data_IF_835507815032
#
_entry.id   IF_835507815032
#
_cell.length_a   1.000
_cell.length_b   1.000
_cell.length_c   1.000
_cell.angle_alpha   90.00
_cell.angle_beta   90.00
_cell.angle_gamma   90.00
#
_symmetry.space_group_name_H-M   'P 1'
#
loop_
_entity.id
_entity.type
_entity.pdbx_description
1 polymer ?
#
# COMPACT_ATOMS: atom_id res chain seq x y z
N UNK A 1 9.63 -9.48 -17.42
CA UNK A 1 9.19 -10.19 -16.22
C UNK A 1 10.27 -9.32 -15.38
N UNK A 2 10.14 -8.25 -14.59
CA UNK A 2 11.13 -7.20 -14.41
C UNK A 2 10.37 -6.56 -13.33
N UNK A 3 10.53 -7.66 -11.74
CA UNK A 3 10.53 -7.15 -10.57
C UNK A 3 12.18 -6.73 -9.94
N UNK A 4 12.29 -5.63 -9.61
CA UNK A 4 13.53 -5.09 -9.24
C UNK A 4 13.88 -3.76 -9.90
N UNK A 5 13.34 -3.08 -10.84
CA UNK A 5 13.97 -1.79 -11.22
C UNK A 5 12.20 -0.87 -11.49
N UNK A 6 12.22 0.28 -10.88
CA UNK A 6 11.55 1.35 -11.73
C UNK A 6 11.20 1.10 -13.19
N UNK A 7 10.34 0.53 -13.88
CA UNK A 7 9.89 0.67 -14.92
C UNK A 7 10.27 2.33 -15.53
N UNK A 8 10.43 3.55 -14.83
CA UNK A 8 11.19 4.71 -15.31
C UNK A 8 12.43 4.44 -15.05
N UNK A 9 13.12 3.96 -14.74
CA UNK A 9 14.64 3.91 -14.76
C UNK A 9 15.07 4.96 -13.14
N UNK A 10 14.09 5.45 -12.47
CA UNK A 10 14.56 5.88 -11.66
C UNK A 10 15.72 4.83 -10.71
N UNK A 11 16.58 5.61 -9.90
CA UNK A 11 17.62 4.36 -8.96
C UNK A 11 16.39 4.24 -7.60
N UNK A 12 16.64 3.31 -7.07
CA UNK A 12 15.83 2.55 -5.80
C UNK A 12 16.30 3.62 -4.90
N UNK A 13 15.73 4.22 -4.66
CA UNK A 13 16.30 5.35 -2.82
C UNK A 13 16.45 4.10 -1.67
N UNK A 14 17.52 3.82 -1.70
CA UNK A 14 18.27 3.63 -0.69
C UNK A 14 18.83 4.56 0.57
N UNK A 15 17.77 4.72 1.90
CA UNK A 15 17.90 5.65 2.49
C UNK A 15 18.80 4.80 3.52
N UNK A 16 19.91 4.89 4.32
CA UNK A 16 20.89 4.39 5.01
C UNK A 16 21.30 2.96 4.61
N UNK A 17 21.46 2.53 3.78
CA UNK A 17 21.83 1.01 3.22
C UNK A 17 20.39 0.43 3.28
N UNK A 18 19.17 0.69 3.54
CA UNK A 18 17.89 -0.14 3.87
C UNK A 18 17.49 0.28 2.25
N UNK A 19 16.76 -1.01 1.78
CA UNK A 19 15.86 -1.32 0.62
C UNK A 19 14.20 -0.66 1.20
N UNK A 20 13.60 0.32 0.23
CA UNK A 20 12.75 0.22 0.92
C UNK A 20 11.93 -0.52 0.04
N UNK A 21 12.22 -1.25 -0.68
CA UNK A 21 11.18 -1.99 -1.88
C UNK A 21 10.30 -2.71 -0.60
N UNK A 22 8.82 -2.68 -0.98
CA UNK A 22 7.37 -3.47 -0.31
C UNK A 22 7.75 -3.19 0.86
N UNK A 23 8.69 -2.01 1.66
CA UNK A 23 8.27 -2.28 3.24
C UNK A 23 6.63 -1.77 3.43
N UNK A 24 5.76 -1.20 2.51
CA UNK A 24 4.54 -0.64 2.66
C UNK A 24 3.55 -1.23 2.33
N UNK A 25 4.12 -2.13 1.98
CA UNK A 25 2.38 -3.61 2.06
C UNK A 25 2.74 -4.44 3.55
N UNK A 26 3.63 -4.34 4.25
CA UNK A 26 3.41 -4.49 5.85
C UNK A 26 2.53 -3.83 6.65
N UNK A 27 1.78 -2.87 5.97
CA UNK A 27 0.71 -2.71 6.45
C UNK A 27 -0.50 -3.84 6.34
N UNK A 28 -0.31 -4.91 5.92
CA UNK A 28 -1.90 -5.63 5.85
C UNK A 28 -1.08 -6.74 6.91
N UNK A 29 0.21 -6.69 7.65
CA UNK A 29 0.20 -7.76 8.72
C UNK A 29 -0.34 -7.05 10.04
N UNK A 30 -0.55 -6.02 9.65
CA UNK A 30 -1.05 -5.20 11.34
C UNK A 30 -2.07 -6.11 12.05
N UNK A 31 -2.80 -7.11 11.99
CA UNK A 31 -3.56 -8.04 12.76
C UNK A 31 -4.54 -7.10 13.57
N UNK A 32 -3.78 -6.27 14.95
CA UNK A 32 -4.27 -6.05 15.66
C UNK A 32 -5.09 -4.70 15.68
N UNK A 33 -4.72 -4.62 14.24
CA UNK A 33 -6.04 -4.02 13.78
C UNK A 33 -7.44 -3.85 12.96
N UNK A 34 -8.60 -3.35 13.08
CA UNK A 34 -9.55 -4.32 11.91
C UNK A 34 -9.27 -3.40 11.26
N UNK A 35 -8.96 -2.22 10.71
CA UNK A 35 -8.65 -0.86 9.32
C UNK A 35 -8.00 -0.57 9.82
N UNK A 36 -7.49 0.40 8.84
CA UNK A 36 -6.39 1.48 8.48
C UNK A 36 -6.57 2.27 7.11
N UNK A 37 -6.14 3.69 7.80
CA UNK A 37 -6.00 4.21 6.21
C UNK A 37 -4.44 4.40 6.69
N UNK A 38 -3.75 4.03 5.43
CA UNK A 38 -2.65 4.65 5.25
C UNK A 38 -2.17 6.04 4.65
N UNK A 39 -1.22 6.62 5.03
CA UNK A 39 -0.56 7.79 4.47
C UNK A 39 1.13 7.39 4.38
N UNK A 40 1.61 8.25 3.36
CA UNK A 40 2.81 8.25 2.94
C UNK A 40 3.30 9.51 3.69
N UNK A 41 4.70 9.28 4.22
CA UNK A 41 5.23 10.22 5.11
C UNK A 41 5.37 11.86 4.94
N UNK A 42 4.91 12.10 3.36
CA UNK A 42 5.40 13.03 2.57
C UNK A 42 3.29 13.93 2.56
N UNK A 43 2.72 12.68 3.27
CA UNK A 43 1.02 13.47 3.11
C UNK A 43 0.87 14.73 4.41
N UNK A 44 -0.11 15.44 4.20
CA UNK A 44 -0.22 16.56 5.00
C UNK A 44 -1.84 16.16 5.18
N UNK A 45 -2.32 16.23 6.63
CA UNK A 45 -3.61 16.08 6.66
C UNK A 45 -4.26 17.28 7.05
N UNK A 46 -4.87 18.21 6.67
CA UNK A 46 -5.41 19.95 6.93
C UNK A 46 -6.73 19.66 7.70
N UNK A 47 -7.54 18.74 7.19
CA UNK A 47 -8.79 18.63 8.21
C UNK A 47 -8.97 17.14 9.08
N UNK A 48 -9.97 16.69 9.73
CA UNK A 48 -10.56 15.28 10.44
C UNK A 48 -11.00 14.71 9.01
N UNK A 49 -11.01 14.10 8.82
CA UNK A 49 -10.79 12.44 7.69
C UNK A 49 -11.53 11.61 7.83
N UNK A 50 -11.78 11.59 9.25
CA UNK A 50 -12.16 9.95 10.09
C UNK A 50 -13.28 9.40 8.73
N UNK A 51 -13.98 9.96 8.03
CA UNK A 51 -14.70 9.27 7.15
C UNK A 51 -14.31 8.66 5.97
N UNK A 52 -13.06 8.72 5.99
CA UNK A 52 -12.17 7.47 5.47
C UNK A 52 -11.80 6.00 5.98
N UNK A 53 -12.44 5.82 6.97
CA UNK A 53 -12.95 4.77 7.67
C UNK A 53 -14.29 3.73 7.16
N UNK A 54 -14.91 5.07 7.16
CA UNK A 54 -16.34 3.88 6.34
C UNK A 54 -16.21 3.39 4.94
N UNK A 55 -14.82 3.34 4.07
CA UNK A 55 -14.86 2.57 2.76
C UNK A 55 -14.68 1.72 3.18
N UNK A 56 -14.36 1.14 1.95
CA UNK A 56 -13.83 -0.50 2.15
C UNK A 56 -12.41 -0.42 1.66
N UNK A 57 -12.17 -1.38 1.41
CA UNK A 57 -11.18 -2.14 1.13
C UNK A 57 -11.29 -3.00 -0.55
N UNK A 58 -10.31 -2.39 -1.50
CA UNK A 58 -9.27 -1.05 -1.60
C UNK A 58 -10.09 -0.03 -1.70
N UNK A 59 -9.87 1.38 -0.72
CA UNK A 59 -10.32 2.57 -0.91
C UNK A 59 -9.25 3.17 -1.58
N UNK A 60 -8.83 4.20 -2.74
CA UNK A 60 -8.02 5.06 -2.90
C UNK A 60 -8.34 6.61 -4.04
N UNK A 61 -7.42 7.61 -4.18
CA UNK A 61 -7.85 8.81 -4.37
C UNK A 61 -7.08 8.34 -6.60
N UNK A 62 -7.72 8.37 -7.76
CA UNK A 62 -7.15 8.21 -8.69
C UNK A 62 -6.39 8.83 -9.39
N UNK A 63 -5.00 8.68 -9.67
CA UNK A 63 -3.56 9.49 -10.13
C UNK A 63 -4.32 10.84 -11.24
N UNK A 64 -3.60 11.83 -11.27
CA UNK A 64 -3.74 13.15 -11.61
C UNK A 64 -3.48 12.46 -13.10
N UNK A 65 -4.45 12.85 -14.17
CA UNK A 65 -4.21 12.27 -15.67
C UNK A 65 -4.33 10.89 -16.24
N UNK A 66 -5.00 10.10 -14.85
CA UNK A 66 -4.52 8.76 -15.33
C UNK A 66 -5.79 7.75 -14.21
N UNK A 67 -7.05 8.33 -14.83
CA UNK A 67 -8.04 7.50 -14.13
C UNK A 67 -8.33 6.36 -13.82
N UNK A 68 -7.44 5.39 -14.46
CA UNK A 68 -7.66 3.86 -13.81
C UNK A 68 -6.14 3.59 -12.97
N UNK A 69 -5.92 4.72 -12.73
CA UNK A 69 -4.52 4.39 -11.74
C UNK A 69 -4.93 4.82 -10.40
N UNK A 70 -4.76 4.64 -9.17
CA UNK A 70 -5.02 4.94 -8.21
C UNK A 70 -3.41 5.46 -7.75
N UNK A 71 -3.57 6.60 -6.98
CA UNK A 71 -2.21 6.79 -6.13
C UNK A 71 -2.43 6.28 -4.72
N UNK A 72 -1.33 5.90 -4.67
CA UNK A 72 -0.57 5.10 -2.83
C UNK A 72 -0.38 5.58 -1.89
N UNK A 73 -0.12 6.90 -2.07
CA UNK A 73 -0.25 8.25 -0.78
C UNK A 73 -1.54 8.01 0.24
N UNK A 74 -2.74 7.92 -0.52
CA UNK A 74 -3.62 7.60 0.82
C UNK A 74 -4.60 6.48 0.35
N UNK A 75 -4.22 5.24 1.36
CA UNK A 75 -5.34 4.36 1.11
C UNK A 75 -6.18 3.83 2.53
N UNK A 76 -7.33 3.17 1.96
CA UNK A 76 -7.97 2.39 2.77
C UNK A 76 -7.50 1.13 2.85
N UNK A 77 -7.04 0.39 3.96
CA UNK A 77 -6.79 -1.30 4.12
C UNK A 77 -7.39 -1.76 5.58
N UNK A 78 -8.04 -3.33 5.22
CA UNK A 78 -8.35 -4.10 6.27
C UNK A 78 -7.20 -5.33 6.15
N UNK A 79 -6.39 -5.36 7.42
CA UNK A 79 -5.04 -6.12 7.71
C UNK A 79 -5.37 -7.65 7.27
N UNK A 80 -4.82 -8.42 6.44
CA UNK A 80 -5.15 -9.15 6.09
C UNK A 80 -3.84 -9.97 5.92
N UNK A 81 -3.19 -11.31 6.29
CA UNK A 81 -2.12 -12.33 6.03
C UNK A 81 -2.61 -12.70 4.61
N UNK A 82 -3.70 -13.01 4.21
CA UNK A 82 -4.06 -13.66 2.97
C UNK A 82 -4.09 -12.43 2.22
N UNK A 83 -4.47 -11.71 2.00
CA UNK A 83 -3.79 -10.45 1.52
C UNK A 83 -2.69 -9.82 1.01
N UNK A 84 -1.40 -10.02 2.14
CA UNK A 84 -0.35 -10.01 1.97
C UNK A 84 0.18 -10.48 1.38
N UNK A 85 0.08 -12.20 1.27
CA UNK A 85 0.11 -13.35 0.35
C UNK A 85 0.78 -14.10 1.05
N UNK A 86 0.87 -13.92 2.77
CA UNK A 86 1.49 -15.64 3.71
C UNK A 86 0.90 -16.27 3.97
N UNK A 87 -0.99 -16.25 3.61
CA UNK A 87 -1.77 -17.79 3.59
C UNK A 87 -1.21 -18.84 2.26
N UNK A 88 -0.53 -19.85 2.70
CA UNK A 88 0.00 -21.02 1.59
C UNK A 88 -1.44 -21.57 1.98
N UNK A 89 -2.25 -21.89 3.11
CA UNK A 89 -3.01 -22.81 2.93
C UNK A 89 -3.97 -23.46 1.90
N UNK A 90 -4.00 -22.66 0.56
CA UNK A 90 -4.49 -23.48 -0.22
C UNK A 90 -3.50 -23.99 -1.69
N UNK A 91 -3.65 -24.97 -1.30
CA UNK A 91 -1.54 -25.36 -2.60
C UNK A 91 -2.59 -24.63 -4.12
N UNK A 92 -2.29 -23.00 -4.73
CA UNK A 92 -2.34 -22.90 -5.82
C UNK A 92 -0.81 -22.49 -6.42
N UNK A 93 -0.52 -23.08 -7.22
CA UNK A 93 1.08 -23.33 -8.06
C UNK A 93 0.86 -22.17 -8.47
N UNK A 94 1.81 -21.40 -8.69
CA UNK A 94 1.38 -20.35 -10.19
C UNK A 94 2.98 -20.81 -10.69
#
# INVERSE_FOLDING_TARGET
MFWGRDPLGYPSREVDGVSCSYSKLHVWRLQHLSKGVFLDADTLVVANCDELFQRRELAAVPLRGWPDIFDTGVFVFEPSEKTYGLDYSSGAVA
#
